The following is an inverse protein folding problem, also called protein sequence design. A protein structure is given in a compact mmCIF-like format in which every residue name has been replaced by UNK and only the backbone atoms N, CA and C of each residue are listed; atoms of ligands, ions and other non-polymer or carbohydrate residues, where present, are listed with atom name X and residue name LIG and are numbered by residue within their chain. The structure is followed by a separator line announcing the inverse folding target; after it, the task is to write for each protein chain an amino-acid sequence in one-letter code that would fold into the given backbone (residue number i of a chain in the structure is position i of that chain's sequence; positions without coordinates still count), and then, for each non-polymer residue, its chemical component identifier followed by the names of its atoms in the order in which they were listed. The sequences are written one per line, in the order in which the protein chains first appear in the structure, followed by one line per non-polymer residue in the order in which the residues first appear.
data_IF_220435488381
#
_entry.id   IF_220435488381
#
_cell.length_a   1.000
_cell.length_b   1.000
_cell.length_c   1.000
_cell.angle_alpha   90.00
_cell.angle_beta   90.00
_cell.angle_gamma   90.00
#
_symmetry.space_group_name_H-M   'P 1'
#
loop_
_entity.id
_entity.type
_entity.pdbx_description
1 polymer ?
#
# COMPACT_ATOMS: atom_id res chain seq x y z
N UNK A 1 14.84 44.85 44.29
CA UNK A 1 14.73 43.30 43.92
C UNK A 1 13.35 42.90 43.39
N UNK A 2 13.50 42.64 42.44
CA UNK A 2 11.84 41.63 41.81
C UNK A 2 12.67 40.73 41.21
N UNK A 3 11.83 39.64 41.82
CA UNK A 3 12.52 37.92 40.96
C UNK A 3 11.48 38.22 39.68
N UNK A 4 12.16 37.84 38.65
CA UNK A 4 11.83 36.97 37.53
C UNK A 4 11.36 35.87 37.48
N UNK A 5 10.20 35.48 36.74
CA UNK A 5 9.36 34.29 36.84
C UNK A 5 9.71 33.69 35.31
N UNK A 6 10.46 32.92 35.67
CA UNK A 6 10.72 32.02 34.36
C UNK A 6 9.70 30.96 34.13
N UNK A 7 9.21 31.27 32.82
CA UNK A 7 8.05 30.60 32.62
C UNK A 7 8.35 29.19 31.71
N UNK A 8 8.42 28.05 32.63
CA UNK A 8 8.69 26.57 31.76
C UNK A 8 8.00 26.36 31.13
N UNK A 9 8.74 25.81 29.67
CA UNK A 9 8.10 25.47 28.76
C UNK A 9 7.68 23.89 28.33
N UNK A 10 6.39 23.41 28.64
CA UNK A 10 6.13 22.09 28.62
C UNK A 10 6.79 21.66 27.67
N UNK A 11 7.80 20.52 27.77
CA UNK A 11 7.85 19.76 27.13
C UNK A 11 7.19 18.57 26.65
N UNK A 12 6.55 17.86 25.79
CA UNK A 12 5.97 17.44 25.36
C UNK A 12 6.06 15.86 25.58
N UNK A 13 5.50 14.93 26.16
CA UNK A 13 6.21 14.13 26.30
C UNK A 13 6.48 12.99 24.75
N UNK A 14 7.37 12.20 25.15
CA UNK A 14 7.49 11.47 23.76
C UNK A 14 6.58 10.48 23.57
N UNK A 15 5.67 9.88 24.40
CA UNK A 15 4.75 8.99 24.79
C UNK A 15 4.01 9.26 23.24
N UNK A 16 3.31 9.72 22.88
CA UNK A 16 2.32 10.10 22.52
C UNK A 16 2.28 9.72 20.78
N UNK A 17 3.14 9.59 20.62
CA UNK A 17 3.48 9.39 18.90
C UNK A 17 3.08 7.76 18.23
N UNK A 18 2.77 7.34 19.03
CA UNK A 18 2.77 5.83 19.00
C UNK A 18 1.16 4.88 19.10
N UNK A 19 0.22 5.59 19.55
CA UNK A 19 -1.12 5.31 19.78
C UNK A 19 -1.66 4.80 18.75
N UNK A 20 -2.51 3.82 18.84
CA UNK A 20 -3.75 3.64 17.63
C UNK A 20 -4.72 4.52 17.29
N UNK A 21 -4.75 4.68 16.14
CA UNK A 21 -5.99 5.79 15.48
C UNK A 21 -5.13 6.85 15.11
N UNK A 22 -3.78 7.13 15.40
CA UNK A 22 -2.98 8.56 15.04
C UNK A 22 -3.60 8.65 13.54
N UNK A 23 -3.25 9.62 13.33
CA UNK A 23 -3.10 10.14 12.07
C UNK A 23 -1.49 10.03 11.44
N UNK A 24 -1.08 9.03 10.39
CA UNK A 24 0.65 9.30 10.13
C UNK A 24 0.45 10.11 9.02
N UNK A 25 -0.55 10.22 7.85
CA UNK A 25 -0.83 11.27 6.66
C UNK A 25 -1.93 11.51 6.96
N UNK A 26 -1.31 13.05 6.65
CA UNK A 26 -2.16 14.25 6.69
C UNK A 26 -2.05 15.33 5.17
N UNK A 27 -3.24 14.78 4.22
CA UNK A 27 -3.33 15.97 3.20
C UNK A 27 -4.30 17.05 3.52
N UNK A 28 -3.41 18.07 3.35
CA UNK A 28 -4.87 19.53 3.16
C UNK A 28 -5.45 19.90 1.97
N UNK A 29 -6.37 20.05 1.35
CA UNK A 29 -6.19 20.67 0.43
C UNK A 29 -5.17 20.61 -0.94
N UNK A 30 -4.24 19.87 -1.13
CA UNK A 30 -3.60 19.85 -1.65
C UNK A 30 -3.34 19.81 -3.13
N UNK A 31 -2.80 20.75 -3.55
CA UNK A 31 -2.81 20.89 -5.87
C UNK A 31 -1.48 20.93 -6.28
N UNK A 32 -1.74 20.11 -7.04
CA UNK A 32 -0.40 20.44 -8.00
C UNK A 32 -0.28 20.49 -9.49
N UNK A 33 0.11 21.33 -9.70
CA UNK A 33 0.52 22.40 -10.92
C UNK A 33 1.21 21.89 -12.23
N UNK A 34 2.05 21.21 -13.03
CA UNK A 34 2.74 20.90 -13.96
C UNK A 34 2.16 22.00 -15.38
N UNK A 35 2.93 23.00 -15.56
CA UNK A 35 2.68 24.09 -16.43
C UNK A 35 0.96 24.33 -16.57
N UNK A 36 0.39 23.95 -17.30
CA UNK A 36 -0.74 24.21 -17.84
C UNK A 36 -1.99 23.00 -17.35
N UNK A 37 -1.29 21.67 -16.76
CA UNK A 37 -2.31 20.77 -15.94
C UNK A 37 -2.32 20.63 -14.53
N UNK A 38 -3.41 20.69 -14.45
CA UNK A 38 -3.86 20.77 -12.73
C UNK A 38 -4.28 19.22 -12.31
N UNK A 39 -3.43 18.54 -11.66
CA UNK A 39 -2.56 17.04 -11.48
C UNK A 39 -3.48 16.79 -10.35
N UNK A 40 -3.61 17.67 -9.55
CA UNK A 40 -4.01 17.27 -7.77
C UNK A 40 -4.88 19.00 -7.80
N UNK A 41 -6.34 18.90 -7.53
CA UNK A 41 -7.02 19.76 -7.17
C UNK A 41 -7.61 19.58 -5.72
N UNK A 42 -6.83 20.73 -4.91
CA UNK A 42 -7.64 20.85 -3.58
C UNK A 42 -7.79 19.09 -2.50
N UNK A 43 -6.96 18.53 -3.00
CA UNK A 43 -7.16 16.88 -2.25
C UNK A 43 -6.98 17.25 -1.08
N UNK A 44 -7.83 16.28 -0.25
CA UNK A 44 -7.79 15.91 1.14
C UNK A 44 -7.69 14.55 1.30
N UNK A 45 -6.83 14.41 2.42
CA UNK A 45 -7.19 12.38 2.68
C UNK A 45 -6.14 12.31 3.53
N UNK A 46 -6.90 11.39 4.74
CA UNK A 46 -6.06 11.04 6.16
C UNK A 46 -5.76 9.93 6.32
N UNK A 47 -4.40 9.11 6.50
CA UNK A 47 -4.04 7.79 6.90
C UNK A 47 -3.74 7.95 8.00
N UNK A 48 -4.52 6.91 9.23
CA UNK A 48 -4.35 6.81 9.97
C UNK A 48 -3.26 5.05 10.64
N UNK A 49 -2.36 4.99 11.24
CA UNK A 49 -1.40 4.11 11.71
C UNK A 49 -1.86 2.78 11.72
N UNK A 50 -1.31 1.95 10.54
CA UNK A 50 -1.88 0.68 11.01
C UNK A 50 -2.88 0.47 9.62
N UNK A 51 -3.41 1.44 9.23
CA UNK A 51 -4.17 1.47 8.11
C UNK A 51 -3.93 1.05 7.09
N UNK A 52 -4.43 0.23 5.68
CA UNK A 52 -4.07 -0.22 4.34
C UNK A 52 -5.33 0.73 3.69
N UNK A 53 -5.12 1.46 3.00
CA UNK A 53 -5.61 2.94 2.08
C UNK A 53 -4.80 2.40 0.66
N UNK A 54 -5.76 1.93 -0.57
CA UNK A 54 -5.77 1.81 -1.63
C UNK A 54 -6.36 2.73 -2.55
N UNK A 55 -6.10 3.18 -3.00
CA UNK A 55 -5.81 4.66 -4.68
C UNK A 55 -6.08 4.00 -5.76
N UNK A 56 -7.25 4.17 -6.46
CA UNK A 56 -7.98 3.82 -7.75
C UNK A 56 -8.21 4.86 -8.41
N UNK A 57 -8.03 4.51 -9.75
CA UNK A 57 -8.73 5.56 -10.81
C UNK A 57 -8.02 5.70 -12.06
N UNK A 58 -8.66 5.88 -13.21
CA UNK A 58 -7.98 6.22 -14.55
C UNK A 58 -6.60 6.35 -14.34
N UNK A 59 -6.18 5.95 -15.74
CA UNK A 59 -4.99 6.85 -16.12
C UNK A 59 -4.80 8.11 -15.63
N UNK A 60 -3.26 8.47 -15.49
CA UNK A 60 -3.58 10.28 -15.54
C UNK A 60 -4.57 10.84 -14.32
N UNK A 61 -5.48 10.32 -13.94
CA UNK A 61 -5.97 11.06 -12.80
C UNK A 61 -5.21 11.35 -11.18
N UNK A 62 -4.08 11.63 -11.02
CA UNK A 62 -3.44 11.76 -10.59
C UNK A 62 -2.71 10.70 -8.80
N UNK A 63 -3.10 9.86 -9.17
CA UNK A 63 -2.29 9.06 -8.44
C UNK A 63 -0.91 8.91 -7.98
N UNK A 64 -0.24 8.84 -9.12
CA UNK A 64 1.53 8.76 -9.10
C UNK A 64 1.67 10.20 -8.30
N UNK A 65 1.04 11.13 -8.90
CA UNK A 65 1.27 12.69 -8.66
C UNK A 65 0.93 12.77 -6.81
N UNK A 66 -0.43 11.75 -6.60
CA UNK A 66 -0.26 12.04 -4.98
C UNK A 66 0.90 11.47 -4.08
N UNK A 67 1.05 10.08 -4.93
CA UNK A 67 2.63 9.05 -4.45
C UNK A 67 3.02 10.05 -4.22
N UNK A 68 4.11 10.93 -4.86
CA UNK A 68 5.24 11.22 -5.52
C UNK A 68 5.11 12.90 -4.30
N UNK A 69 4.06 13.18 -3.85
CA UNK A 69 3.65 14.19 -2.88
C UNK A 69 4.18 13.41 -1.59
N UNK A 70 3.26 12.51 -1.14
CA UNK A 70 3.64 12.11 0.14
C UNK A 70 4.99 11.39 0.31
N UNK A 71 5.55 10.58 -0.89
CA UNK A 71 7.29 10.74 -0.37
C UNK A 71 7.63 11.52 -0.62
N UNK A 72 7.44 12.78 -0.35
CA UNK A 72 8.62 14.02 -0.84
C UNK A 72 9.28 13.76 -1.97
N UNK A 73 8.66 13.38 -2.59
CA UNK A 73 9.75 13.56 -4.37
C UNK A 73 9.51 14.63 -4.88
N UNK A 74 8.42 15.59 -4.69
CA UNK A 74 7.44 16.38 -5.69
C UNK A 74 7.33 17.29 -4.33
N UNK A 75 6.72 18.60 -4.75
CA UNK A 75 6.10 19.56 -3.79
C UNK A 75 4.93 19.95 -3.88
N UNK A 76 4.24 20.60 -3.36
CA UNK A 76 2.75 20.67 -3.54
C UNK A 76 2.60 22.23 -4.20
N UNK A 77 1.81 22.75 -4.94
CA UNK A 77 1.69 23.73 -5.37
C UNK A 77 0.38 24.60 -4.25
N UNK A 78 -0.22 24.31 -3.87
CA UNK A 78 -0.73 24.75 -2.86
C UNK A 78 -1.38 23.65 -1.75
N UNK A 79 -1.80 23.93 -0.48
CA UNK A 79 -2.01 23.06 0.70
C UNK A 79 -0.75 22.93 1.34
N UNK A 80 -1.16 21.82 2.24
CA UNK A 80 -0.11 21.20 3.22
C UNK A 80 -0.08 19.73 3.71
N UNK A 81 1.42 19.27 3.79
CA UNK A 81 1.45 17.78 4.01
C UNK A 81 2.25 17.03 4.97
N UNK A 82 1.07 16.59 5.68
CA UNK A 82 2.43 16.68 7.25
C UNK A 82 2.28 14.69 7.19
N UNK A 83 3.14 14.29 7.21
CA UNK A 83 3.37 12.68 7.65
C UNK A 83 4.27 12.22 8.66
N UNK A 84 3.55 11.72 10.03
CA UNK A 84 4.26 11.58 10.78
C UNK A 84 4.67 12.73 11.94
N UNK A 85 3.63 13.53 11.35
CA UNK A 85 4.24 14.83 12.73
C UNK A 85 5.32 15.99 11.70
N UNK A 86 5.56 15.68 10.54
CA UNK A 86 6.57 16.46 9.73
C UNK A 86 5.81 17.10 8.51
N UNK A 87 5.26 18.61 8.53
CA UNK A 87 5.18 19.28 7.49
C UNK A 87 6.46 19.22 6.59
N UNK A 88 6.01 18.22 5.32
CA UNK A 88 6.83 18.28 3.99
C UNK A 88 6.91 19.50 3.36
N UNK A 89 6.27 20.43 3.14
CA UNK A 89 6.06 21.43 2.95
C UNK A 89 7.57 22.24 3.23
N UNK A 90 7.52 22.38 4.50
CA UNK A 90 8.31 23.29 5.23
C UNK A 90 9.81 22.76 5.31
N UNK A 91 10.47 21.15 4.85
CA UNK A 91 11.34 21.06 4.88
C UNK A 91 12.14 21.20 3.47
N UNK A 92 13.79 21.38 3.50
CA UNK A 92 14.60 21.62 2.82
C UNK A 92 14.89 20.27 1.84
N UNK A 93 15.64 20.20 0.92
CA UNK A 93 15.68 19.21 0.06
C UNK A 93 16.26 18.10 0.74
N UNK A 94 17.48 18.90 1.68
CA UNK A 94 18.24 17.53 2.70
C UNK A 94 17.25 17.01 3.82
N UNK A 95 16.35 18.16 4.35
CA UNK A 95 15.04 17.45 5.01
C UNK A 95 14.68 16.37 4.68
N UNK A 96 13.88 16.70 2.76
CA UNK A 96 13.14 15.53 2.67
C UNK A 96 13.84 14.39 1.89
N UNK A 97 14.95 14.44 2.02
CA UNK A 97 15.68 13.46 1.88
C UNK A 97 15.88 12.07 2.74
N UNK A 98 16.33 12.83 3.93
CA UNK A 98 16.23 12.18 5.45
C UNK A 98 14.70 12.11 5.45
N UNK A 99 13.98 12.64 5.37
CA UNK A 99 12.55 11.97 5.30
C UNK A 99 12.32 10.58 4.60
N UNK A 100 12.46 10.65 2.82
CA UNK A 100 12.52 9.45 2.47
C UNK A 100 13.32 8.54 2.97
N UNK A 101 14.54 8.87 3.72
CA UNK A 101 15.86 7.27 4.11
C UNK A 101 14.36 6.52 5.43
N UNK A 102 14.05 7.90 6.11
CA UNK A 102 14.11 7.26 7.36
C UNK A 102 12.39 6.85 7.67
N UNK A 103 11.49 7.41 7.67
CA UNK A 103 9.58 7.86 7.26
C UNK A 103 9.08 7.24 6.59
N UNK A 104 9.74 6.82 5.16
CA UNK A 104 8.99 6.04 4.09
C UNK A 104 9.62 4.86 3.26
N UNK A 105 8.72 3.67 3.10
CA UNK A 105 9.78 2.91 2.21
C UNK A 105 8.85 2.43 1.00
N UNK A 106 9.09 2.80 -0.28
CA UNK A 106 8.49 2.39 -1.33
C UNK A 106 8.97 1.40 -2.18
N UNK A 107 7.77 0.53 -2.70
CA UNK A 107 7.36 -0.21 -3.59
C UNK A 107 7.27 -0.07 -4.66
N UNK A 108 8.17 -0.39 -5.82
CA UNK A 108 7.76 0.22 -7.44
C UNK A 108 7.46 -0.70 -7.81
N UNK A 109 5.78 -0.81 -8.98
CA UNK A 109 5.98 -1.40 -10.04
C UNK A 109 7.35 -2.17 -10.66
N UNK A 110 8.06 -1.70 -10.82
CA UNK A 110 9.35 -2.17 -11.60
C UNK A 110 10.50 -1.92 -10.80
N UNK A 111 10.30 -2.27 -9.55
CA UNK A 111 11.20 -2.97 -8.32
C UNK A 111 12.25 -1.80 -8.59
N UNK A 112 12.82 -1.34 -8.72
CA UNK A 112 14.08 -0.07 -8.62
C UNK A 112 14.96 -0.87 -8.28
N UNK A 113 15.49 -2.38 -8.76
CA UNK A 113 16.76 -2.27 -7.73
C UNK A 113 17.84 -1.79 -8.25
N UNK A 114 19.09 -1.43 -7.93
CA UNK A 114 20.19 -1.37 -8.60
C UNK A 114 21.13 -2.54 -9.38
N UNK A 115 21.15 -2.38 -10.70
CA UNK A 115 21.38 -3.74 -11.33
C UNK A 115 22.88 -4.25 -10.81
N UNK A 116 23.72 -3.30 -10.60
CA UNK A 116 25.38 -3.40 -10.63
C UNK A 116 25.83 -4.10 -8.74
N UNK A 117 24.37 -4.08 -8.36
CA UNK A 117 24.42 -4.61 -6.79
C UNK A 117 23.62 -6.24 -6.60
N UNK A 118 24.45 -6.86 -5.98
CA UNK A 118 23.42 -8.14 -5.18
C UNK A 118 22.20 -8.11 -4.62
N UNK A 119 21.50 -8.65 -4.56
CA UNK A 119 20.40 -8.02 -3.67
C UNK A 119 20.81 -7.78 -1.94
N UNK A 120 21.38 -8.22 -1.69
CA UNK A 120 22.02 -8.57 0.19
C UNK A 120 21.98 -6.70 0.06
N UNK A 121 22.91 -6.32 -1.06
CA UNK A 121 23.26 -4.72 -1.17
C UNK A 121 22.86 -3.99 -1.61
N UNK A 122 21.87 -4.39 -2.43
CA UNK A 122 20.37 -3.44 -2.63
C UNK A 122 19.55 -2.96 -1.26
N UNK A 123 19.47 -4.29 -0.36
CA UNK A 123 18.84 -3.93 0.88
C UNK A 123 19.39 -3.33 1.47
N UNK A 124 20.66 -3.73 1.95
CA UNK A 124 21.58 -2.84 3.01
C UNK A 124 22.16 -1.68 2.93
N UNK A 125 22.03 -0.91 1.44
CA UNK A 125 22.42 -0.02 0.80
C UNK A 125 21.34 1.35 1.59
N UNK A 126 20.17 0.95 2.24
CA UNK A 126 19.14 2.44 2.24
C UNK A 126 19.35 2.45 3.82
N UNK A 127 20.06 1.46 4.92
CA UNK A 127 20.27 1.63 6.02
C UNK A 127 21.70 2.63 5.90
N UNK A 128 22.81 2.05 4.67
CA UNK A 128 24.18 3.00 4.98
C UNK A 128 23.83 4.38 4.78
N UNK A 129 22.98 4.52 4.23
CA UNK A 129 22.48 6.13 3.86
C UNK A 129 21.87 6.91 5.09
N UNK A 130 21.63 6.02 5.77
CA UNK A 130 20.97 6.72 7.29
C UNK A 130 22.49 6.45 8.38
N UNK A 131 23.47 5.87 7.83
CA UNK A 131 24.68 6.00 8.92
C UNK A 131 24.84 4.95 9.77
N UNK A 132 23.89 4.03 9.01
CA UNK A 132 24.14 2.56 9.99
C UNK A 132 25.27 1.63 9.26
N UNK A 133 26.59 1.35 10.43
CA UNK A 133 27.75 0.53 9.73
C UNK A 133 27.59 -0.67 8.82
N UNK A 134 28.16 -0.63 7.87
CA UNK A 134 27.86 -1.79 6.65
C UNK A 134 27.76 -3.10 7.11
N UNK A 135 28.26 -3.56 8.01
CA UNK A 135 28.10 -4.77 9.11
C UNK A 135 26.68 -4.81 9.58
N UNK A 136 26.47 -3.79 10.47
CA UNK A 136 24.99 -3.91 11.24
C UNK A 136 23.78 -4.12 10.09
N UNK A 137 23.95 -3.24 8.71
CA UNK A 137 23.30 -3.19 7.68
C UNK A 137 22.95 -4.58 7.23
N UNK A 138 24.21 -5.17 6.57
CA UNK A 138 24.12 -6.96 5.93
C UNK A 138 23.45 -7.53 6.75
N UNK A 139 23.84 -7.24 8.46
CA UNK A 139 23.03 -8.47 8.68
C UNK A 139 21.68 -8.18 9.35
N UNK A 140 21.05 -7.14 8.79
CA UNK A 140 19.36 -6.97 9.28
C UNK A 140 18.99 -7.08 7.68
N UNK A 141 19.94 -6.53 6.52
CA UNK A 141 19.44 -7.07 5.44
C UNK A 141 18.91 -8.88 4.88
N UNK A 142 19.91 -9.48 5.78
CA UNK A 142 19.99 -11.06 5.84
C UNK A 142 18.70 -11.60 6.47
N UNK A 143 18.42 -10.38 7.44
CA UNK A 143 17.44 -11.10 8.32
C UNK A 143 16.12 -10.61 7.26
N UNK A 144 15.67 -9.69 6.91
CA UNK A 144 14.59 -9.38 5.82
C UNK A 144 14.86 -10.28 4.85
N UNK A 145 15.99 -10.59 4.21
CA UNK A 145 15.53 -11.12 3.10
C UNK A 145 15.24 -12.80 3.15
N UNK A 146 15.55 -13.51 4.78
CA UNK A 146 15.12 -14.62 5.17
C UNK A 146 13.79 -14.64 5.44
N UNK A 147 12.92 -13.45 6.26
CA UNK A 147 11.77 -13.50 6.70
C UNK A 147 10.64 -13.30 5.20
N UNK A 148 11.36 -13.14 4.57
CA UNK A 148 10.59 -12.59 2.55
C UNK A 148 10.96 -13.67 1.77
N UNK A 149 11.96 -14.86 2.15
CA UNK A 149 11.99 -16.12 1.68
C UNK A 149 12.71 -15.83 0.79
N UNK A 150 13.69 -14.65 0.21
CA UNK A 150 14.66 -14.88 -0.81
C UNK A 150 15.91 -14.46 -0.30
N UNK A 151 16.42 -15.50 0.87
CA UNK A 151 17.40 -15.55 1.47
C UNK A 151 18.88 -16.62 0.68
N UNK A 152 18.57 -17.01 0.04
CA UNK A 152 19.13 -18.18 -1.10
C UNK A 152 19.51 -17.44 -2.23
N UNK A 153 19.00 -16.50 -2.66
CA UNK A 153 18.95 -14.77 -3.53
C UNK A 153 20.14 -13.67 -3.20
N UNK A 154 20.23 -14.11 -1.77
CA UNK A 154 21.27 -12.79 -1.24
C UNK A 154 22.42 -12.58 -2.16
N UNK A 155 23.53 -13.12 -2.89
CA UNK A 155 24.42 -12.68 -3.82
C UNK A 155 24.03 -12.67 -5.19
N UNK A 156 22.69 -12.71 -5.55
CA UNK A 156 22.07 -13.08 -7.31
C UNK A 156 21.92 -11.26 -7.44
N UNK A 157 22.34 -10.94 -8.57
CA UNK A 157 22.28 -9.30 -9.41
C UNK A 157 20.84 -9.63 -9.79
N UNK A 158 20.03 -8.59 -9.63
CA UNK A 158 18.36 -8.46 -10.18
C UNK A 158 18.40 -8.70 -11.64
N UNK A 159 19.21 -9.10 -12.47
CA UNK A 159 19.00 -9.48 -13.82
C UNK A 159 19.07 -10.61 -13.43
N UNK A 160 19.10 -11.18 -12.51
CA UNK A 160 18.96 -13.12 -12.34
C UNK A 160 17.83 -13.50 -11.24
N UNK A 161 17.40 -12.74 -10.89
CA UNK A 161 16.39 -12.57 -10.39
C UNK A 161 15.08 -13.03 -11.02
N UNK A 162 13.84 -14.00 -10.68
CA UNK A 162 12.94 -13.72 -11.42
C UNK A 162 11.98 -12.34 -10.77
N UNK A 163 10.92 -11.99 -11.52
CA UNK A 163 9.65 -10.74 -10.94
C UNK A 163 9.41 -10.59 -9.23
N UNK A 164 9.22 -12.04 -9.09
CA UNK A 164 8.92 -12.08 -7.79
C UNK A 164 9.82 -11.85 -6.82
N UNK A 165 11.16 -12.92 -7.04
CA UNK A 165 11.99 -12.37 -5.99
C UNK A 165 12.37 -10.77 -6.43
N UNK A 166 12.72 -9.99 -7.62
CA UNK A 166 12.72 -8.94 -7.09
C UNK A 166 12.20 -8.04 -6.22
N UNK A 167 11.03 -8.58 -6.75
CA UNK A 167 9.99 -7.43 -5.78
C UNK A 167 9.99 -7.63 -4.15
N UNK A 168 9.81 -9.13 -3.99
CA UNK A 168 10.34 -9.42 -2.77
C UNK A 168 11.93 -8.78 -1.77
N UNK A 169 13.09 -8.65 -2.94
CA UNK A 169 14.18 -8.21 -2.67
C UNK A 169 13.93 -6.32 -2.29
N UNK A 170 12.79 -5.42 -3.65
CA UNK A 170 12.44 -4.52 -3.77
C UNK A 170 11.33 -4.10 -2.04
N UNK A 171 10.75 -4.93 -1.66
CA UNK A 171 10.10 -4.84 -0.36
C UNK A 171 10.80 -5.11 0.57
N UNK A 172 11.96 -5.73 0.95
CA UNK A 172 13.01 -5.79 1.90
C UNK A 172 13.68 -4.55 2.32
N UNK A 173 14.00 -3.81 0.63
CA UNK A 173 14.95 -2.97 1.21
C UNK A 173 14.00 -1.71 1.78
N UNK A 174 12.42 -1.84 1.32
CA UNK A 174 11.57 -0.82 2.05
C UNK A 174 11.51 -0.41 3.24
N UNK A 175 11.37 -1.95 3.84
CA UNK A 175 11.46 -2.39 5.02
C UNK A 175 12.87 -1.78 5.59
N UNK A 176 13.41 -2.07 4.85
CA UNK A 176 14.98 -2.08 6.16
C UNK A 176 15.32 -1.13 7.17
N UNK A 177 14.66 0.28 6.90
CA UNK A 177 14.75 1.44 8.34
C UNK A 177 13.48 1.91 8.66
N UNK A 178 12.54 0.46 9.07
CA UNK A 178 11.22 0.09 10.00
C UNK A 178 10.50 1.31 9.47
N UNK A 179 9.92 1.70 8.32
CA UNK A 179 9.61 2.97 7.44
C UNK A 179 7.92 2.96 8.76
N UNK A 180 7.56 4.88 8.62
CA UNK A 180 6.29 4.63 9.49
C UNK A 180 5.11 4.43 8.58
N UNK A 181 5.40 4.30 7.23
CA UNK A 181 4.63 4.89 6.07
C UNK A 181 5.33 3.61 4.55
N UNK A 182 4.60 2.59 4.35
CA UNK A 182 4.78 2.10 3.02
C UNK A 182 3.83 2.75 2.50
N UNK A 183 4.76 3.21 0.75
CA UNK A 183 4.08 3.56 -0.42
C UNK A 183 3.97 2.56 -1.55
N UNK A 184 3.23 1.90 -2.09
CA UNK A 184 2.78 1.01 -3.21
C UNK A 184 2.74 1.49 -4.18
N UNK A 185 3.25 1.89 -5.51
CA UNK A 185 3.31 1.82 -6.65
C UNK A 185 3.04 0.96 -7.56
N UNK A 186 2.10 0.46 -8.08
CA UNK A 186 1.55 -0.98 -8.39
C UNK A 186 2.23 -1.95 -8.55
N UNK A 187 2.16 -2.51 -6.78
CA UNK A 187 2.94 -3.19 -6.30
C UNK A 187 3.18 -4.65 -7.40
N UNK A 188 2.35 -5.57 -7.97
CA UNK A 188 2.32 -6.47 -9.11
C UNK A 188 1.68 -6.00 -10.28
N UNK A 189 2.32 -5.01 -11.06
CA UNK A 189 1.78 -4.62 -12.13
C UNK A 189 2.95 -5.31 -13.01
N UNK A 190 3.89 -5.14 -12.49
CA UNK A 190 4.73 -6.40 -13.37
C UNK A 190 5.30 -7.79 -12.99
N UNK A 191 4.05 -8.55 -12.85
CA UNK A 191 4.22 -9.81 -12.17
C UNK A 191 3.61 -10.66 -12.62
N UNK A 192 3.47 -12.05 -12.94
CA UNK A 192 2.71 -12.68 -13.50
C UNK A 192 1.66 -13.50 -12.19
N UNK A 193 0.48 -13.63 -12.36
CA UNK A 193 -1.00 -14.21 -11.15
C UNK A 193 0.10 -14.62 -9.58
N UNK A 194 0.79 -15.85 -10.29
CA UNK A 194 1.35 -16.37 -8.74
C UNK A 194 2.40 -15.54 -7.78
N UNK A 195 3.01 -14.95 -8.66
CA UNK A 195 4.30 -13.72 -7.94
C UNK A 195 3.34 -12.89 -7.26
N UNK A 196 2.46 -12.18 -8.06
CA UNK A 196 1.16 -10.74 -7.69
C UNK A 196 0.63 -11.60 -6.63
N UNK A 197 0.15 -13.14 -6.11
CA UNK A 197 -0.72 -13.66 -5.22
C UNK A 197 0.25 -13.37 -4.00
N UNK A 198 1.97 -13.85 -4.04
CA UNK A 198 2.89 -13.98 -3.09
C UNK A 198 3.11 -12.50 -2.45
N UNK A 199 2.89 -11.60 -3.27
CA UNK A 199 3.05 -10.40 -2.99
C UNK A 199 2.15 -9.83 -2.17
N UNK A 200 0.64 -9.77 -2.80
CA UNK A 200 -0.37 -9.21 -1.76
C UNK A 200 -0.70 -10.20 -1.11
N UNK A 201 0.20 -11.41 -0.72
CA UNK A 201 -0.25 -12.22 0.93
C UNK A 201 1.17 -11.20 2.09
N UNK A 202 1.70 -10.90 1.43
CA UNK A 202 3.13 -10.39 1.64
C UNK A 202 2.34 -8.97 2.56
N UNK A 203 1.77 -7.68 1.66
CA UNK A 203 1.19 -6.71 1.79
C UNK A 203 0.55 -6.87 2.90
N UNK A 204 -0.50 -7.79 2.70
CA UNK A 204 -1.80 -8.00 4.26
C UNK A 204 -0.81 -8.14 5.55
N UNK A 205 -0.17 -8.89 5.21
CA UNK A 205 0.99 -9.58 6.45
C UNK A 205 1.44 -8.75 6.88
N UNK A 206 2.48 -7.46 6.45
CA UNK A 206 2.88 -6.43 7.16
C UNK A 206 1.59 -5.44 7.66
N UNK A 207 0.69 -5.46 7.06
CA UNK A 207 -0.30 -4.81 7.62
C UNK A 207 -0.81 -5.29 8.85
N UNK A 208 -1.05 -6.34 8.83
CA UNK A 208 -2.13 -6.94 10.19
C UNK A 208 -0.61 -7.02 11.31
N UNK A 209 0.62 -6.98 11.02
CA UNK A 209 1.19 -6.50 11.98
C UNK A 209 1.70 -4.81 12.49
N UNK A 210 0.58 -4.07 11.84
CA UNK A 210 0.38 -2.76 12.11
C UNK A 210 1.52 -2.02 11.18
N UNK A 211 1.82 -2.44 9.87
CA UNK A 211 2.29 -1.75 9.12
C UNK A 211 1.24 -0.57 8.14
N UNK A 212 0.88 0.34 8.20
CA UNK A 212 0.64 1.73 7.30
C UNK A 212 0.91 1.52 6.14
N UNK A 213 -0.03 1.46 5.41
CA UNK A 213 0.05 1.10 3.74
C UNK A 213 -0.75 1.87 3.08
N UNK A 214 -0.25 2.53 2.16
CA UNK A 214 -0.65 3.62 0.93
C UNK A 214 0.03 3.15 -0.47
N UNK A 215 -1.51 2.21 -1.04
CA UNK A 215 -1.35 1.48 -2.02
C UNK A 215 -2.18 2.06 -3.24
N UNK A 216 -1.36 2.71 -4.54
CA UNK A 216 -1.58 2.95 -5.51
C UNK A 216 -1.80 1.94 -6.67
N UNK A 217 -2.86 1.70 -7.46
CA UNK A 217 -3.32 0.39 -8.13
C UNK A 217 -4.46 0.59 -8.91
N UNK A 218 -4.58 0.21 -10.32
CA UNK A 218 -5.61 0.04 -11.16
C UNK A 218 -6.48 -1.83 -10.75
N UNK A 219 -5.84 -2.31 -10.00
CA UNK A 219 -6.48 -3.52 -9.97
C UNK A 219 -7.24 -3.85 -9.04
N UNK A 220 -8.37 -4.47 -8.86
CA UNK A 220 -9.69 -4.13 -8.36
C UNK A 220 -9.62 -5.05 -7.07
N UNK A 221 -8.84 -6.23 -7.42
CA UNK A 221 -8.62 -7.22 -6.92
C UNK A 221 -7.70 -7.04 -5.40
N UNK A 222 -6.22 -6.36 -6.13
CA UNK A 222 -5.46 -5.97 -5.43
C UNK A 222 -5.90 -5.36 -4.31
N UNK A 223 -7.03 -4.33 -5.04
CA UNK A 223 -7.62 -2.99 -3.59
C UNK A 223 -7.97 -3.88 -2.84
N UNK A 224 -8.76 -4.41 -2.89
CA UNK A 224 -10.18 -5.25 -2.39
C UNK A 224 -9.08 -5.79 -1.20
N UNK A 225 -8.27 -6.90 -1.56
CA UNK A 225 -7.63 -7.53 -0.97
C UNK A 225 -7.04 -7.21 0.34
N UNK A 226 -6.42 -6.06 -0.09
CA UNK A 226 -4.65 -5.73 0.61
C UNK A 226 -5.38 -4.45 0.92
N UNK A 227 -6.07 -3.76 1.37
CA UNK A 227 -6.52 -2.43 1.51
C UNK A 227 -8.12 -2.78 2.25
N UNK A 228 -8.04 -2.15 3.69
CA UNK A 228 -9.15 -1.45 4.60
C UNK A 228 -10.20 -0.26 4.23
N UNK A 229 -9.60 0.61 2.96
CA UNK A 229 -10.16 1.73 2.75
C UNK A 229 -9.90 1.71 1.43
N UNK A 230 -10.64 2.17 0.60
CA UNK A 230 -10.74 2.25 -0.92
C UNK A 230 -10.94 4.10 -1.33
N UNK A 231 -10.20 4.15 -1.87
CA UNK A 231 -10.22 5.66 -2.42
C UNK A 231 -10.01 5.87 -3.55
N UNK A 232 -11.55 6.48 -4.36
CA UNK A 232 -11.53 6.41 -5.71
C UNK A 232 -11.03 7.99 -6.21
N UNK A 233 -9.88 8.16 -6.99
CA UNK A 233 -9.89 9.32 -7.79
C UNK A 233 -9.70 9.25 -9.19
N UNK A 234 -10.65 10.91 -9.47
CA UNK A 234 -10.65 11.23 -11.23
C UNK A 234 -10.22 12.49 -10.88
N UNK A 235 -9.85 13.12 -12.27
CA UNK A 235 -9.48 14.65 -12.52
C UNK A 235 -8.90 15.18 -11.11
N UNK A 236 -8.32 14.37 -10.70
CA UNK A 236 -7.24 15.21 -9.59
C UNK A 236 -7.46 15.46 -8.29
N UNK A 237 -8.85 15.22 -8.20
CA UNK A 237 -9.41 14.76 -7.04
C UNK A 237 -10.21 13.51 -6.17
N UNK A 238 -10.33 13.32 -5.07
CA UNK A 238 -11.31 12.20 -4.54
C UNK A 238 -12.81 12.18 -4.71
N UNK A 239 -13.25 11.66 -5.23
CA UNK A 239 -14.64 11.36 -6.57
C UNK A 239 -15.28 10.25 -5.33
N UNK A 240 -14.35 9.41 -4.59
CA UNK A 240 -15.40 8.58 -3.46
C UNK A 240 -14.55 7.72 -2.54
N UNK A 241 -14.98 7.65 -1.48
CA UNK A 241 -13.99 6.58 -0.15
C UNK A 241 -15.10 5.56 0.04
N UNK A 242 -14.57 4.74 0.53
CA UNK A 242 -15.36 3.29 1.14
C UNK A 242 -14.77 2.58 1.95
N UNK A 243 -15.16 2.36 3.43
CA UNK A 243 -14.62 1.52 3.97
C UNK A 243 -15.03 -0.22 3.73
N UNK A 244 -13.76 -0.96 3.25
CA UNK A 244 -13.91 -2.66 2.68
C UNK A 244 -14.21 -3.77 4.08
N UNK A 245 -14.33 -3.08 5.28
CA UNK A 245 -14.20 -3.77 6.64
C UNK A 245 -15.95 -4.10 6.66
N UNK A 246 -16.75 -3.34 6.15
CA UNK A 246 -18.14 -3.35 6.55
C UNK A 246 -18.65 -4.39 6.16
N UNK A 247 -17.88 -4.73 5.00
CA UNK A 247 -18.58 -6.07 4.18
C UNK A 247 -18.66 -7.65 4.62
N UNK A 248 -18.14 -7.09 6.34
CA UNK A 248 -18.30 -8.69 6.78
C UNK A 248 -19.79 -8.40 7.48
N UNK A 249 -20.18 -7.70 7.43
CA UNK A 249 -21.62 -7.47 8.48
C UNK A 249 -23.05 -7.70 7.96
N UNK A 250 -22.59 -6.87 6.14
CA UNK A 250 -24.22 -7.25 5.50
C UNK A 250 -24.56 -8.57 4.73
N UNK A 251 -24.16 -9.69 4.77
CA UNK A 251 -23.80 -10.63 4.42
C UNK A 251 -24.94 -12.20 5.27
N UNK A 252 -24.93 -11.80 6.31
CA UNK A 252 -26.16 -12.32 7.35
C UNK A 252 -27.46 -12.22 7.29
N UNK A 253 -28.32 -11.66 6.55
CA UNK A 253 -30.14 -11.81 6.79
C UNK A 253 -30.68 -12.76 5.52
N UNK A 254 -30.70 -13.96 5.90
CA UNK A 254 -31.18 -14.86 4.94
C UNK A 254 -32.92 -14.33 5.39
N UNK A 255 -33.75 -13.62 4.64
CA UNK A 255 -35.06 -13.21 4.84
C UNK A 255 -35.57 -14.33 4.65
N UNK A 256 -36.45 -15.08 5.68
CA UNK A 256 -36.94 -16.55 6.34
C UNK A 256 -38.55 -15.76 6.79
N UNK A 257 -39.35 -15.58 5.55
CA UNK A 257 -40.63 -15.50 6.01
C UNK A 257 -41.39 -16.36 5.44
N UNK A 258 -41.86 -17.65 5.09
CA UNK A 258 -42.57 -18.44 4.98
C UNK A 258 -43.87 -17.86 5.42
N UNK A 259 -45.01 -17.71 4.71
CA UNK A 259 -46.72 -17.87 5.11
C UNK A 259 -46.99 -18.62 3.82
N UNK A 260 -47.60 -19.60 4.59
CA UNK A 260 -48.69 -21.02 4.43
C UNK A 260 -49.79 -20.44 3.51
N UNK A 261 -50.46 -21.11 2.78
CA UNK A 261 -51.56 -21.39 2.11
C UNK A 261 -51.71 -22.09 0.71
N UNK A 262 -52.49 -23.49 0.76
CA UNK A 262 -53.34 -23.91 0.29
C UNK A 262 -53.06 -25.08 -1.27
N UNK A 263 -52.76 -26.21 -0.88
CA UNK A 263 -52.91 -27.24 -1.67
C UNK A 263 -54.90 -27.15 -2.36
N UNK A 264 -54.81 -27.99 -3.10
CA UNK A 264 -54.90 -29.00 -3.79
C UNK A 264 -55.61 -29.19 -5.71
N UNK A 265 -54.82 -30.22 -6.37
CA UNK A 265 -55.61 -31.21 -7.12
C UNK A 265 -55.33 -30.86 -8.89
N UNK A 266 -54.32 -31.62 -9.59
CA UNK A 266 -54.95 -32.91 -9.65
C UNK A 266 -54.23 -33.22 -10.94
N UNK A 267 -54.09 -34.73 -11.39
CA UNK A 267 -54.06 -35.76 -12.87
C UNK A 267 -52.47 -35.17 -13.70
N UNK A 268 -52.02 -36.51 -13.13
CA UNK A 268 -51.16 -37.50 -14.07
C UNK A 268 -51.79 -37.77 -15.41
N UNK A 269 -51.22 -38.48 -16.19
CA UNK A 269 -50.05 -38.66 -16.88
C UNK A 269 -49.86 -38.50 -18.59
N UNK A 270 -48.44 -38.66 -18.95
CA UNK A 270 -48.39 -39.83 -20.10
C UNK A 270 -46.44 -39.43 -20.36
N UNK A 271 -46.04 -40.49 -20.28
CA UNK A 271 -45.08 -41.19 -21.38
C UNK A 271 -44.98 -40.87 -22.81
N UNK A 272 -44.03 -41.02 -23.16
CA UNK A 272 -42.87 -41.98 -24.40
C UNK A 272 -41.76 -41.17 -24.28
N UNK A 273 -41.19 -41.99 -24.02
CA UNK A 273 -40.09 -42.83 -24.97
C UNK A 273 -39.53 -42.46 -26.07
N UNK A 274 -38.07 -42.28 -26.36
CA UNK A 274 -36.94 -43.39 -27.49
C UNK A 274 -36.05 -42.51 -27.65
N UNK A 275 -34.84 -43.44 -27.48
CA UNK A 275 -33.66 -43.31 -28.68
C UNK A 275 -33.02 -41.98 -28.88
N UNK A 276 -31.82 -41.95 -28.95
CA UNK A 276 -30.53 -43.19 -28.39
C UNK A 276 -29.30 -42.76 -29.53
N UNK A 277 -27.87 -43.22 -28.63
CA UNK A 277 -27.02 -43.47 -28.77
C UNK A 277 -25.76 -42.51 -29.76
N UNK A 278 -24.65 -43.29 -29.34
CA UNK A 278 -23.39 -42.08 -29.63
C UNK A 278 -22.54 -42.22 -31.11
N UNK A 279 -22.07 -41.56 -30.95
CA UNK A 279 -20.52 -42.07 -32.09
C UNK A 279 -19.03 -40.96 -31.33
N UNK A 280 -18.16 -41.58 -30.91
CA UNK A 280 -17.07 -42.18 -31.56
C UNK A 280 -16.16 -40.80 -32.14
N UNK A 281 -15.08 -40.63 -31.23
CA UNK A 281 -13.56 -40.69 -31.94
C UNK A 281 -12.60 -40.52 -33.13
N UNK A 282 -12.12 -39.50 -33.26
CA UNK A 282 -10.60 -39.82 -34.20
C UNK A 282 -10.49 -38.55 -34.60
N UNK A 283 -9.50 -37.96 -34.84
CA UNK A 283 -7.97 -38.05 -35.09
C UNK A 283 -6.95 -36.82 -34.17
#
# INVERSE_FOLDING_TARGET
MTPHHESAGSAGSPDSADSPGQVVVRLDRVSKEYGDTLALDALSLEIRRGEAVAVMGPSGCGKSTLLNMVAGLDRPSAGTIDVHGQDLGGLTETGLALYRRRDVGMIFQFFNLIDDLPALDNVALAAQLTGTSARQARRRALELLDELGVADRRNNYPATLSGGERQRVGVARALMNRPALLLADEPTGALDSRSGEQVMDLLIDLNQIGQTLLIVTHDPHLATRCAGRLVEMADGRIARERSLNDRALDSETPDGTASDGATPNGATPNSETLNGKPLERSA
#
